data_IF_518842772062
#
_entry.id   IF_518842772062
#
_cell.length_a   1.000
_cell.length_b   1.000
_cell.length_c   1.000
_cell.angle_alpha   90.00
_cell.angle_beta   90.00
_cell.angle_gamma   90.00
#
_symmetry.space_group_name_H-M   'P 1'
#
loop_
_entity.id
_entity.type
_entity.pdbx_description
1 polymer ?
#
# COMPACT_ATOMS: atom_id res chain seq x y z
N UNK A 1 -9.33 -2.53 -37.07
CA UNK A 1 -9.42 -3.91 -37.69
C UNK A 1 -7.95 -4.99 -37.46
N UNK A 2 -6.94 -4.36 -38.24
CA UNK A 2 -6.29 -5.76 -38.01
C UNK A 2 -5.17 -5.36 -36.91
N UNK A 3 -4.88 -4.23 -36.70
CA UNK A 3 -3.77 -4.05 -35.06
C UNK A 3 -4.58 -4.17 -34.47
N UNK A 4 -5.65 -4.06 -34.20
CA UNK A 4 -6.80 -4.64 -33.03
C UNK A 4 -6.33 -6.36 -32.38
N UNK A 5 -6.37 -7.33 -33.43
CA UNK A 5 -6.45 -8.28 -34.04
C UNK A 5 -4.45 -8.91 -33.71
N UNK A 6 -3.75 -8.37 -34.06
CA UNK A 6 -2.73 -8.02 -34.01
C UNK A 6 -1.99 -7.87 -32.41
N UNK A 7 -2.56 -6.81 -31.44
CA UNK A 7 -2.60 -6.60 -30.64
C UNK A 7 -3.03 -7.83 -29.39
N UNK A 8 -3.66 -8.11 -29.39
CA UNK A 8 -4.91 -9.19 -28.58
C UNK A 8 -4.30 -10.84 -29.24
N UNK A 9 -3.57 -10.83 -30.30
CA UNK A 9 -3.16 -12.22 -30.62
C UNK A 9 -1.21 -11.97 -29.63
N UNK A 10 -0.40 -10.87 -29.69
CA UNK A 10 0.74 -10.60 -28.86
C UNK A 10 -0.10 -11.06 -27.27
N UNK A 11 -1.17 -10.14 -26.80
CA UNK A 11 -1.27 -10.13 -25.15
C UNK A 11 -1.89 -11.90 -25.22
N UNK A 12 -2.47 -12.36 -26.16
CA UNK A 12 -2.50 -14.17 -25.75
C UNK A 12 -1.35 -14.79 -25.85
N UNK A 13 -0.32 -14.12 -26.38
CA UNK A 13 1.32 -14.94 -26.23
C UNK A 13 1.66 -14.52 -25.02
N UNK A 14 1.81 -13.29 -24.74
CA UNK A 14 2.27 -13.39 -23.51
C UNK A 14 2.00 -14.01 -22.29
N UNK A 15 0.11 -13.70 -22.38
CA UNK A 15 -0.68 -14.40 -21.22
C UNK A 15 -0.05 -16.31 -21.49
N UNK A 16 0.33 -16.66 -22.19
CA UNK A 16 0.34 -18.02 -22.35
C UNK A 16 1.32 -18.32 -21.97
N UNK A 17 3.07 -17.35 -22.53
CA UNK A 17 4.44 -17.56 -22.18
C UNK A 17 4.40 -17.41 -20.53
N UNK A 18 3.27 -16.58 -19.74
CA UNK A 18 3.88 -16.43 -18.44
C UNK A 18 2.66 -17.14 -17.75
N UNK A 19 1.89 -18.14 -18.09
CA UNK A 19 1.37 -19.35 -17.18
C UNK A 19 2.35 -20.35 -17.57
N UNK A 20 3.32 -20.73 -18.50
CA UNK A 20 4.04 -21.48 -18.91
C UNK A 20 5.07 -21.97 -17.31
N UNK A 21 5.47 -20.32 -17.81
CA UNK A 21 6.86 -19.85 -16.95
C UNK A 21 6.12 -20.27 -15.40
N UNK A 22 5.02 -20.59 -14.74
CA UNK A 22 3.87 -20.69 -13.52
C UNK A 22 3.98 -19.65 -12.83
N UNK A 23 4.16 -18.32 -13.54
CA UNK A 23 4.11 -17.08 -12.83
C UNK A 23 2.87 -17.22 -12.13
N UNK A 24 2.26 -17.68 -10.93
CA UNK A 24 0.90 -17.79 -9.90
C UNK A 24 1.50 -16.20 -8.98
N UNK A 25 1.57 -15.27 -9.95
CA UNK A 25 1.73 -13.62 -9.05
C UNK A 25 0.74 -13.85 -8.04
N UNK A 26 -0.38 -13.86 -8.36
CA UNK A 26 -1.99 -13.34 -7.19
C UNK A 26 -1.25 -14.61 -6.28
N UNK A 27 -1.65 -16.02 -6.83
CA UNK A 27 -1.65 -16.98 -5.49
C UNK A 27 -0.22 -16.96 -4.60
N UNK A 28 0.55 -16.62 -5.23
CA UNK A 28 2.28 -16.64 -4.77
C UNK A 28 2.09 -14.80 -3.32
N UNK A 29 1.53 -14.07 -3.82
CA UNK A 29 1.17 -13.31 -3.10
C UNK A 29 -0.06 -13.61 -1.49
N UNK A 30 -0.56 -14.10 -2.28
CA UNK A 30 -2.01 -14.54 -1.44
C UNK A 30 -1.23 -15.54 0.02
N UNK A 31 -0.44 -16.69 -0.84
CA UNK A 31 -0.16 -17.50 0.27
C UNK A 31 1.25 -17.01 1.08
N UNK A 32 2.00 -15.71 0.29
CA UNK A 32 3.33 -14.76 1.33
C UNK A 32 2.22 -14.43 2.45
N UNK A 33 1.14 -13.48 1.97
CA UNK A 33 0.20 -12.70 2.59
C UNK A 33 -0.32 -13.35 4.06
N UNK A 34 -1.08 -14.54 3.63
CA UNK A 34 -1.64 -15.80 4.88
C UNK A 34 -0.61 -16.23 5.76
N UNK A 35 0.75 -16.46 4.94
CA UNK A 35 1.57 -17.09 5.96
C UNK A 35 2.76 -15.98 7.09
N UNK A 36 2.53 -14.51 6.24
CA UNK A 36 2.72 -12.81 7.25
C UNK A 36 1.66 -12.84 8.22
N UNK A 37 0.93 -13.07 7.86
CA UNK A 37 -0.13 -12.63 8.91
C UNK A 37 -0.22 -13.59 10.31
N UNK A 38 0.39 -14.79 10.49
CA UNK A 38 0.69 -15.41 11.45
C UNK A 38 1.94 -15.40 11.70
N UNK A 39 2.92 -14.50 11.42
CA UNK A 39 3.99 -14.12 12.08
C UNK A 39 3.91 -12.81 13.23
N UNK A 40 4.54 -12.55 14.47
CA UNK A 40 4.35 -11.78 15.14
C UNK A 40 5.07 -10.47 14.10
N UNK A 41 4.81 -9.25 14.23
CA UNK A 41 5.45 -8.19 13.89
C UNK A 41 6.96 -7.98 14.83
N UNK A 42 7.67 -7.44 13.80
CA UNK A 42 8.88 -7.12 13.80
C UNK A 42 9.16 -6.67 15.32
N UNK A 43 9.69 -6.65 16.19
CA UNK A 43 10.00 -5.29 17.13
C UNK A 43 10.43 -4.09 17.22
N UNK A 44 10.97 -4.11 15.87
CA UNK A 44 10.97 -2.62 15.28
C UNK A 44 10.38 -1.98 15.01
N UNK A 45 8.90 -2.44 14.59
CA UNK A 45 8.01 -2.08 13.31
C UNK A 45 7.09 -1.32 15.13
N UNK A 46 7.02 0.26 14.75
CA UNK A 46 6.14 0.62 15.34
C UNK A 46 5.05 1.40 14.78
N UNK A 47 3.96 1.57 15.58
CA UNK A 47 2.42 1.97 15.20
C UNK A 47 2.21 3.09 15.78
N UNK A 48 1.61 4.50 15.24
CA UNK A 48 1.21 5.19 16.39
C UNK A 48 -0.10 4.91 16.47
N UNK A 49 -0.52 5.06 17.85
CA UNK A 49 -1.79 4.90 18.34
C UNK A 49 -3.35 5.81 17.34
N UNK A 50 -4.05 4.61 17.44
CA UNK A 50 -5.15 5.12 16.75
C UNK A 50 -6.27 5.35 17.42
N UNK A 51 -5.61 7.21 17.53
CA UNK A 51 -7.04 7.83 17.80
C UNK A 51 -8.06 8.72 17.32
N UNK A 52 -9.06 9.10 17.79
CA UNK A 52 -9.95 9.81 16.76
C UNK A 52 -9.61 10.63 15.61
N UNK A 53 -8.79 11.40 16.17
CA UNK A 53 -7.71 12.56 15.30
C UNK A 53 -7.42 11.70 14.23
N UNK A 54 -6.49 10.75 14.59
CA UNK A 54 -5.61 10.19 13.15
C UNK A 54 -6.72 9.36 12.60
N UNK A 55 -7.45 9.05 13.02
CA UNK A 55 -8.64 8.14 12.24
C UNK A 55 -9.01 8.97 11.54
N UNK A 56 -9.65 10.57 12.13
CA UNK A 56 -10.09 11.81 11.12
C UNK A 56 -9.14 12.28 10.33
N UNK A 57 -8.13 12.32 9.82
CA UNK A 57 -6.90 12.19 9.36
C UNK A 57 -6.82 11.38 8.38
N UNK A 58 -6.78 9.76 8.57
CA UNK A 58 -7.06 8.81 7.41
C UNK A 58 -8.41 8.95 6.95
N UNK A 59 -9.97 9.04 7.60
CA UNK A 59 -10.69 9.36 6.84
C UNK A 59 -10.53 10.39 5.40
N UNK A 60 -10.22 11.53 5.92
CA UNK A 60 -10.19 12.54 4.78
C UNK A 60 -9.37 12.11 3.74
N UNK A 61 -7.72 11.78 3.97
CA UNK A 61 -6.61 11.63 3.04
C UNK A 61 -7.13 10.43 2.01
N UNK A 62 -7.91 9.63 3.17
CA UNK A 62 -8.60 7.99 1.81
C UNK A 62 -9.59 8.44 1.11
N UNK A 63 -10.41 9.54 1.51
CA UNK A 63 -11.76 9.81 0.75
C UNK A 63 -11.02 10.70 -0.73
N UNK A 64 -11.65 9.56 -1.77
CA UNK A 64 -11.55 9.99 -3.01
C UNK A 64 -12.19 11.04 -3.61
N UNK A 65 -13.11 11.58 -3.02
CA UNK A 65 -13.72 12.72 -3.39
C UNK A 65 -12.78 14.24 -2.43
N UNK A 66 -12.32 14.14 -1.75
CA UNK A 66 -11.52 15.18 -1.32
C UNK A 66 -10.77 16.56 -1.77
N UNK A 67 -11.32 17.11 -1.98
CA UNK A 67 -10.61 18.52 -2.87
C UNK A 67 -9.05 18.37 -2.23
N UNK A 68 -8.06 18.82 -3.31
CA UNK A 68 -6.31 18.73 -3.58
C UNK A 68 -5.93 19.73 -2.23
N UNK A 69 -7.01 20.95 -1.65
CA UNK A 69 -6.12 21.48 -0.94
C UNK A 69 -5.57 21.06 0.32
N UNK A 70 -7.14 20.40 0.80
CA UNK A 70 -7.54 19.88 2.40
C UNK A 70 -6.66 18.23 1.74
N UNK A 71 -6.69 17.58 1.34
CA UNK A 71 -5.63 16.80 0.68
C UNK A 71 -4.16 16.44 1.81
N UNK A 72 -3.95 18.03 0.85
CA UNK A 72 -2.02 18.30 1.01
C UNK A 72 -2.50 18.94 2.68
N UNK A 73 -3.57 19.78 2.92
CA UNK A 73 -3.61 20.19 4.61
C UNK A 73 -3.19 18.86 5.20
N UNK A 74 -4.07 17.95 5.54
CA UNK A 74 -4.34 16.55 6.40
C UNK A 74 -3.24 15.85 6.35
N UNK A 75 -2.79 15.67 5.08
CA UNK A 75 -1.20 14.74 5.06
C UNK A 75 -0.15 15.42 5.36
N UNK A 76 -0.35 16.63 5.06
CA UNK A 76 0.84 17.38 6.38
C UNK A 76 0.78 16.95 7.54
N UNK A 77 -0.43 17.49 7.86
CA UNK A 77 -0.72 17.13 9.56
C UNK A 77 -0.54 16.15 10.01
N UNK A 78 -0.44 14.77 9.22
CA UNK A 78 -0.46 13.59 9.59
C UNK A 78 0.77 12.95 9.42
N UNK A 79 1.57 13.42 8.04
CA UNK A 79 2.71 13.60 8.21
C UNK A 79 3.84 14.23 9.45
N UNK A 80 3.20 15.42 10.15
CA UNK A 80 3.90 15.99 11.33
C UNK A 80 3.67 14.79 12.28
N UNK A 81 2.87 14.25 12.45
CA UNK A 81 2.52 13.69 13.98
C UNK A 81 3.08 11.91 13.88
N UNK A 82 3.22 11.34 12.46
CA UNK A 82 4.70 10.40 11.68
C UNK A 82 5.83 11.03 12.80
N UNK A 83 6.24 12.21 12.46
CA UNK A 83 7.62 12.14 12.36
C UNK A 83 7.52 12.58 13.76
N UNK A 84 7.35 13.30 14.53
CA UNK A 84 7.05 13.67 15.78
C UNK A 84 7.56 12.09 16.71
N UNK A 85 6.41 11.06 15.86
CA UNK A 85 6.55 9.72 16.78
C UNK A 85 7.84 9.22 16.54
N UNK A 86 8.38 9.35 15.24
CA UNK A 86 9.37 8.74 15.10
C UNK A 86 10.70 9.10 15.45
N UNK A 87 11.02 10.52 16.28
CA UNK A 87 11.77 11.23 16.87
C UNK A 87 11.47 11.02 18.64
N UNK A 88 10.75 10.61 18.35
CA UNK A 88 9.88 10.27 20.06
C UNK A 88 10.94 8.93 20.18
N UNK A 89 11.15 7.97 19.16
CA UNK A 89 11.45 6.90 19.66
C UNK A 89 13.52 6.86 19.39
N UNK A 90 14.11 8.67 19.24
CA UNK A 90 15.61 8.28 19.21
C UNK A 90 16.17 8.55 20.71
N UNK A 91 17.10 7.97 21.04
CA UNK A 91 17.75 7.45 22.46
C UNK A 91 17.89 9.14 22.68
N UNK A 92 17.21 9.36 23.93
CA UNK A 92 17.66 10.92 24.76
C UNK A 92 18.66 10.63 25.78
N UNK A 93 19.15 11.74 26.07
CA UNK A 93 20.38 11.69 27.08
C UNK A 93 19.62 13.14 27.98
#
# INVERSE_FOLDING_TARGET
GENQIAIDLIVRHVNRELQKRGVKVRNELVHRFDFMCGLPMPETFYIVEQTAQIKYLHTIVRNKDTDRDEFIFYSKRLMRILIEYALSLLPFE
#
